data_IF_239976236351
#
_entry.id   IF_239976236351
#
_cell.length_a   1.000
_cell.length_b   1.000
_cell.length_c   1.000
_cell.angle_alpha   90.00
_cell.angle_beta   90.00
_cell.angle_gamma   90.00
#
_symmetry.space_group_name_H-M   'P 1'
#
loop_
_entity.id
_entity.type
_entity.pdbx_description
1 polymer ?
#
# COMPACT_ATOMS: atom_id res chain seq x y z
N UNK A 1 17.45 17.17 11.83
CA UNK A 1 16.46 17.50 12.81
C UNK A 1 15.42 16.49 11.83
N UNK A 2 14.93 15.50 12.80
CA UNK A 2 13.61 14.64 12.60
C UNK A 2 12.55 15.45 12.19
N UNK A 3 11.58 15.78 11.46
CA UNK A 3 10.40 15.88 12.10
C UNK A 3 9.59 14.55 13.15
N UNK A 4 9.62 15.69 14.04
CA UNK A 4 8.44 14.88 14.95
C UNK A 4 7.10 15.13 14.88
N UNK A 5 6.37 14.10 13.89
CA UNK A 5 5.03 13.90 13.75
C UNK A 5 4.16 13.26 15.06
N UNK A 6 3.43 14.60 15.71
CA UNK A 6 2.80 14.24 16.79
C UNK A 6 1.66 13.15 16.78
N UNK A 7 1.07 12.60 17.61
CA UNK A 7 0.27 11.41 17.46
C UNK A 7 -1.26 12.18 16.56
N UNK A 8 -1.15 13.32 17.11
CA UNK A 8 -2.74 14.19 16.37
C UNK A 8 -2.75 14.67 14.92
N UNK A 9 -1.07 14.68 14.61
CA UNK A 9 -0.77 14.99 13.35
C UNK A 9 -1.70 13.34 12.43
N UNK A 10 -0.99 12.26 13.04
CA UNK A 10 -0.87 11.11 12.39
C UNK A 10 -2.25 10.79 12.19
N UNK A 11 -2.88 11.12 13.37
CA UNK A 11 -4.45 10.79 13.58
C UNK A 11 -4.86 11.41 12.08
N UNK A 12 -4.81 12.59 12.07
CA UNK A 12 -5.31 13.58 11.49
C UNK A 12 -4.82 13.20 9.45
N UNK A 13 -3.67 12.68 9.59
CA UNK A 13 -3.27 12.14 8.48
C UNK A 13 -3.88 10.58 7.88
N UNK A 14 -4.14 9.95 8.74
CA UNK A 14 -4.91 8.94 8.60
C UNK A 14 -6.10 8.59 8.08
N UNK A 15 -6.96 9.64 9.12
CA UNK A 15 -9.01 10.14 9.14
C UNK A 15 -8.70 10.98 7.35
N UNK A 16 -7.80 11.82 7.03
CA UNK A 16 -7.92 11.98 5.97
C UNK A 16 -7.56 11.47 4.54
N UNK A 17 -6.65 10.60 4.95
CA UNK A 17 -6.34 9.17 3.86
C UNK A 17 -7.46 8.37 3.83
N UNK A 18 -8.30 8.43 4.60
CA UNK A 18 -9.72 7.29 4.52
C UNK A 18 -10.62 7.87 3.93
N UNK A 19 -10.71 9.50 3.79
CA UNK A 19 -11.76 10.04 3.39
C UNK A 19 -11.08 9.72 2.02
N UNK A 20 -9.84 10.59 1.23
CA UNK A 20 -9.21 11.00 -0.10
C UNK A 20 -9.52 9.63 -0.85
N UNK A 21 -9.25 8.21 -0.34
CA UNK A 21 -9.14 7.01 -0.54
C UNK A 21 -10.36 6.98 -1.00
N UNK A 22 -11.62 6.87 -0.24
CA UNK A 22 -12.97 6.50 -0.48
C UNK A 22 -13.58 7.85 -1.59
N UNK A 23 -13.38 8.56 -1.72
CA UNK A 23 -13.72 9.70 -2.84
C UNK A 23 -12.97 9.45 -4.05
N UNK A 24 -11.74 8.91 -3.95
CA UNK A 24 -11.18 7.88 -5.30
C UNK A 24 -11.96 6.92 -5.87
N UNK A 25 -12.71 6.13 -4.78
CA UNK A 25 -13.41 4.95 -5.02
C UNK A 25 -14.97 5.51 -5.29
N UNK A 26 -15.34 6.43 -5.14
CA UNK A 26 -16.53 7.21 -6.32
C UNK A 26 -16.22 7.76 -7.39
N UNK A 27 -14.98 8.92 -7.15
CA UNK A 27 -14.76 8.94 -8.55
C UNK A 27 -14.20 8.07 -9.69
N UNK A 28 -13.84 7.17 -9.21
CA UNK A 28 -13.51 5.88 -10.16
C UNK A 28 -14.55 5.03 -10.78
N UNK A 29 -15.68 5.32 -9.81
CA UNK A 29 -17.06 4.89 -10.70
C UNK A 29 -17.52 5.99 -11.52
N UNK A 30 -17.68 7.29 -11.01
CA UNK A 30 -18.01 8.41 -11.99
C UNK A 30 -17.30 8.46 -13.27
N UNK A 31 -15.85 8.30 -13.14
CA UNK A 31 -15.51 7.94 -14.56
C UNK A 31 -15.07 6.51 -15.33
N UNK A 32 -16.41 6.14 -15.11
CA UNK A 32 -16.76 4.92 -16.29
C UNK A 32 -18.15 5.65 -17.27
N UNK A 33 -17.89 5.04 -18.28
CA UNK A 33 -19.24 4.87 -19.37
C UNK A 33 -19.48 4.20 -19.70
N UNK A 34 -21.26 3.73 -19.38
CA UNK A 34 -21.81 2.47 -19.48
C UNK A 34 -20.80 1.86 -19.08
N UNK A 35 -20.23 1.17 -17.62
CA UNK A 35 -19.61 0.67 -16.88
C UNK A 35 -18.06 0.36 -17.48
N UNK A 36 -17.30 1.06 -18.17
CA UNK A 36 -16.21 0.64 -18.80
C UNK A 36 -15.38 1.82 -18.68
N UNK A 37 -14.15 1.52 -18.41
CA UNK A 37 -13.26 2.63 -18.73
C UNK A 37 -12.46 3.12 -20.43
N UNK A 38 -13.18 4.42 -20.74
CA UNK A 38 -12.78 4.71 -22.15
C UNK A 38 -11.17 5.05 -22.34
N UNK A 39 -10.80 5.34 -20.82
CA UNK A 39 -9.43 5.65 -20.84
C UNK A 39 -8.22 4.47 -20.51
N UNK A 40 -7.02 4.46 -21.13
CA UNK A 40 -6.21 3.36 -20.48
C UNK A 40 -5.76 3.55 -19.18
N UNK A 41 -6.25 2.37 -18.22
CA UNK A 41 -5.58 2.61 -16.84
C UNK A 41 -4.10 2.64 -16.78
N UNK A 42 -3.38 1.50 -17.62
CA UNK A 42 -2.03 1.99 -17.31
C UNK A 42 -1.07 3.31 -17.35
N UNK A 43 -1.77 4.30 -18.21
CA UNK A 43 -1.40 5.40 -18.52
C UNK A 43 -2.32 6.26 -17.42
N UNK A 44 -3.35 6.11 -17.06
CA UNK A 44 -3.62 6.42 -15.43
C UNK A 44 -2.66 6.61 -14.56
N UNK A 45 -2.10 5.24 -14.13
CA UNK A 45 -1.18 4.74 -13.26
C UNK A 45 0.09 5.66 -13.61
N UNK A 46 0.34 6.08 -14.67
CA UNK A 46 1.58 6.63 -14.84
C UNK A 46 1.25 8.47 -14.94
N UNK A 47 0.36 8.47 -15.02
CA UNK A 47 -0.45 10.22 -14.92
C UNK A 47 -0.12 10.23 -13.00
N UNK A 48 -0.54 9.50 -12.48
CA UNK A 48 -0.51 9.86 -11.20
C UNK A 48 0.96 9.63 -10.57
N UNK A 49 1.60 8.55 -11.10
CA UNK A 49 3.14 8.52 -10.75
C UNK A 49 4.06 9.62 -10.58
N UNK A 50 3.44 10.63 -11.77
CA UNK A 50 4.59 11.69 -12.56
C UNK A 50 3.32 13.10 -11.95
N UNK A 51 2.24 12.84 -11.06
CA UNK A 51 1.63 13.95 -10.53
C UNK A 51 2.35 13.57 -9.28
N UNK A 52 2.63 12.76 -8.76
CA UNK A 52 2.95 12.46 -7.20
C UNK A 52 4.52 12.91 -7.24
N UNK A 53 5.61 12.58 -8.35
CA UNK A 53 6.64 13.11 -8.29
C UNK A 53 6.84 14.14 -8.33
N UNK A 54 6.14 14.95 -9.37
CA UNK A 54 6.04 16.37 -9.47
C UNK A 54 5.72 17.09 -7.80
N UNK A 55 5.00 16.78 -7.14
CA UNK A 55 4.76 17.48 -5.94
C UNK A 55 5.52 16.71 -5.11
N UNK A 56 6.07 15.69 -4.64
CA UNK A 56 7.00 14.91 -3.93
C UNK A 56 8.73 15.84 -3.51
N UNK A 57 8.65 16.27 -5.31
CA UNK A 57 10.04 16.78 -6.14
C UNK A 57 9.72 18.62 -5.42
N UNK A 58 8.79 19.00 -5.57
CA UNK A 58 8.54 20.55 -5.19
C UNK A 58 8.24 20.91 -3.86
N UNK A 59 7.76 19.53 -2.98
CA UNK A 59 8.03 19.67 -1.77
C UNK A 59 9.69 19.77 -1.25
N UNK A 60 10.19 18.89 -1.67
CA UNK A 60 11.46 18.56 -1.01
C UNK A 60 12.37 19.61 -1.33
N UNK A 61 12.46 19.95 -2.50
CA UNK A 61 13.11 21.72 -2.99
C UNK A 61 12.36 23.06 -2.35
N UNK A 62 11.58 22.69 -1.79
CA UNK A 62 10.94 24.35 -1.34
C UNK A 62 10.90 23.93 0.14
N UNK A 63 10.76 22.77 0.73
CA UNK A 63 10.49 22.43 2.22
C UNK A 63 12.11 22.31 2.76
N UNK A 64 13.27 22.01 2.39
CA UNK A 64 14.19 21.33 2.48
C UNK A 64 15.49 22.57 2.37
N UNK A 65 15.94 22.89 3.19
CA UNK A 65 17.23 23.58 2.62
C UNK A 65 18.36 23.39 1.93
N UNK A 66 18.58 23.74 1.25
CA UNK A 66 20.00 24.18 0.48
C UNK A 66 21.20 22.78 0.69
N UNK A 67 21.56 23.49 2.10
CA UNK A 67 22.72 21.98 2.58
C UNK A 67 22.28 20.97 2.72
N UNK A 68 21.23 20.83 3.32
CA UNK A 68 20.51 19.69 3.77
C UNK A 68 20.15 18.64 2.44
N UNK A 69 19.71 19.78 1.45
CA UNK A 69 18.99 19.05 0.14
C UNK A 69 20.49 18.20 -0.65
N UNK A 70 21.40 19.15 -0.55
CA UNK A 70 22.74 18.44 -1.50
C UNK A 70 23.41 17.71 -0.63
N UNK A 71 23.13 17.23 0.82
CA UNK A 71 24.06 16.42 1.33
C UNK A 71 22.95 14.87 0.98
N UNK A 72 21.85 14.96 1.45
CA UNK A 72 20.87 13.71 0.94
C UNK A 72 20.81 13.49 -0.35
N UNK A 73 21.10 14.14 -1.61
CA UNK A 73 20.80 13.66 -2.72
C UNK A 73 22.75 13.13 -3.15
N UNK A 74 23.90 13.90 -2.66
CA UNK A 74 25.15 13.19 -2.70
C UNK A 74 24.88 12.01 -1.53
N UNK A 75 24.89 11.63 -0.46
CA UNK A 75 24.36 10.76 -0.13
C UNK A 75 23.56 9.38 -0.37
N UNK A 76 22.77 9.83 -1.38
CA UNK A 76 21.36 8.92 -1.96
C UNK A 76 22.37 8.06 -3.32
N UNK A 77 23.02 9.02 -3.71
CA UNK A 77 23.94 8.42 -5.61
C UNK A 77 24.60 7.76 -5.27
N UNK A 78 25.53 8.32 -3.86
CA UNK A 78 26.78 7.37 -3.72
C UNK A 78 26.59 6.54 -3.40
N UNK A 79 25.13 5.93 -2.95
CA UNK A 79 25.15 4.58 -2.15
C UNK A 79 23.74 3.36 -3.08
N UNK A 80 24.68 2.73 -3.57
CA UNK A 80 24.79 2.05 -4.38
C UNK A 80 23.18 0.95 -3.61
N UNK A 81 23.68 0.62 -2.41
CA UNK A 81 22.52 0.25 -1.85
C UNK A 81 21.27 0.83 -1.54
N UNK A 82 20.88 2.07 -1.40
CA UNK A 82 20.37 2.98 -1.63
C UNK A 82 19.33 2.90 -2.81
N UNK A 83 20.06 3.37 -3.89
CA UNK A 83 19.41 3.02 -5.39
C UNK A 83 18.58 1.90 -5.50
N UNK A 84 19.37 1.04 -5.10
CA UNK A 84 18.41 -0.73 -5.54
C UNK A 84 17.27 -0.75 -4.49
N UNK A 85 17.50 -0.45 -3.26
CA UNK A 85 15.94 -0.45 -2.52
C UNK A 85 15.37 0.17 -2.37
N UNK A 86 15.35 1.54 -2.98
CA UNK A 86 14.30 2.31 -3.33
C UNK A 86 13.50 1.73 -4.70
N UNK A 87 14.42 1.57 -5.43
CA UNK A 87 13.51 0.92 -6.60
C UNK A 87 12.49 -0.34 -6.28
N UNK A 88 13.05 -1.30 -5.74
CA UNK A 88 12.50 -2.72 -5.32
C UNK A 88 11.00 -2.60 -5.05
N UNK A 89 10.31 -1.75 -4.09
CA UNK A 89 9.13 -1.92 -3.98
C UNK A 89 8.04 -0.91 -5.13
N UNK A 90 8.85 -0.50 -5.92
CA UNK A 90 8.27 0.35 -7.03
C UNK A 90 8.63 -0.90 -8.56
N UNK A 91 8.92 -1.61 -8.55
CA UNK A 91 8.99 -2.72 -9.48
C UNK A 91 7.96 -3.92 -8.66
N UNK A 92 7.60 -4.16 -7.39
CA UNK A 92 6.78 -5.26 -6.80
C UNK A 92 5.15 -4.47 -6.77
N UNK A 93 5.39 -3.38 -6.88
CA UNK A 93 3.97 -2.29 -7.05
C UNK A 93 3.22 -2.15 -8.38
N UNK A 94 4.31 -2.82 -9.37
CA UNK A 94 3.54 -2.97 -10.97
C UNK A 94 3.42 -4.37 -10.70
N UNK A 95 4.36 -5.29 -10.30
CA UNK A 95 3.53 -6.99 -10.61
C UNK A 95 1.90 -6.66 -9.33
N UNK A 96 1.95 -6.18 -8.61
CA UNK A 96 0.59 -5.90 -7.80
C UNK A 96 -0.18 -5.42 -8.89
N UNK A 97 -0.37 -4.29 -9.94
CA UNK A 97 -1.10 -3.60 -10.62
C UNK A 97 -1.43 -4.91 -11.53
N UNK A 98 -0.19 -5.38 -12.41
CA UNK A 98 -0.61 -6.38 -13.72
C UNK A 98 -1.24 -7.21 -13.20
N UNK A 99 -1.04 -8.38 -11.49
CA UNK A 99 -1.45 -9.71 -11.23
C UNK A 99 -3.19 -9.23 -10.74
N UNK A 100 -3.48 -7.66 -10.28
CA UNK A 100 -4.84 -7.08 -10.29
C UNK A 100 -5.60 -7.06 -11.44
N UNK A 101 -5.09 -6.35 -12.55
CA UNK A 101 -6.05 -6.05 -13.55
C UNK A 101 -6.22 -7.93 -14.33
N UNK A 102 -5.06 -8.85 -14.06
CA UNK A 102 -5.52 -10.28 -14.53
C UNK A 102 -6.72 -10.79 -13.90
N UNK A 103 -6.74 -10.64 -12.62
CA UNK A 103 -8.25 -10.84 -12.05
C UNK A 103 -9.10 -10.86 -12.19
N UNK A 104 -9.33 -9.67 -12.43
CA UNK A 104 -11.03 -9.43 -13.19
C UNK A 104 -10.87 -9.71 -14.66
N UNK A 105 -10.25 -10.29 -15.64
CA UNK A 105 -9.93 -11.36 -16.89
C UNK A 105 -11.09 -12.69 -16.57
N UNK A 106 -10.90 -13.45 -14.72
CA UNK A 106 -11.00 -14.61 -14.88
C UNK A 106 -11.74 -14.74 -13.50
N UNK A 107 -12.24 -13.35 -13.18
CA UNK A 107 -12.98 -13.10 -11.42
C UNK A 107 -13.95 -12.00 -12.25
N UNK A 108 -14.90 -12.08 -11.21
CA UNK A 108 -16.03 -10.89 -11.40
C UNK A 108 -15.58 -9.81 -10.10
N UNK A 109 -15.88 -8.74 -10.44
CA UNK A 109 -15.27 -7.51 -9.70
C UNK A 109 -15.72 -7.80 -8.16
N UNK A 110 -16.74 -8.28 -7.78
CA UNK A 110 -16.86 -8.31 -6.11
C UNK A 110 -16.30 -9.76 -5.53
N UNK A 111 -15.86 -10.73 -6.16
CA UNK A 111 -15.04 -11.60 -5.57
C UNK A 111 -13.83 -11.85 -6.29
N UNK A 112 -13.61 -10.79 -7.24
CA UNK A 112 -11.87 -10.39 -7.01
C UNK A 112 -11.75 -9.37 -6.18
N UNK A 113 -12.08 -8.65 -5.12
CA UNK A 113 -12.29 -7.43 -4.50
C UNK A 113 -12.29 -8.46 -3.17
N UNK A 114 -13.20 -9.25 -2.75
CA UNK A 114 -13.10 -10.57 -1.89
C UNK A 114 -11.68 -11.25 -1.71
N UNK A 115 -11.41 -11.46 -2.93
CA UNK A 115 -9.87 -12.17 -2.72
C UNK A 115 -8.67 -11.37 -2.50
N UNK A 116 -8.73 -10.20 -2.82
CA UNK A 116 -7.79 -9.45 -2.63
C UNK A 116 -7.34 -9.21 -1.17
N UNK A 117 -8.41 -9.42 -0.70
CA UNK A 117 -8.26 -8.89 1.33
C UNK A 117 -7.25 -9.80 1.44
N UNK A 118 -6.84 -11.31 1.58
CA UNK A 118 -6.05 -12.33 1.99
C UNK A 118 -4.71 -11.44 2.03
N UNK A 119 -4.65 -10.66 1.69
CA UNK A 119 -3.32 -9.32 1.66
C UNK A 119 -3.16 -8.65 2.94
N UNK A 120 -4.22 -8.70 4.02
CA UNK A 120 -3.97 -8.21 5.48
C UNK A 120 -3.53 -9.77 6.25
N UNK A 121 -3.65 -10.53 5.83
CA UNK A 121 -3.22 -12.05 6.66
C UNK A 121 -1.53 -11.94 6.20
N UNK A 122 -1.24 -12.04 5.23
CA UNK A 122 0.21 -12.26 4.28
C UNK A 122 1.15 -10.97 4.75
N UNK A 123 0.67 -9.86 4.60
CA UNK A 123 1.18 -8.57 5.23
C UNK A 123 1.49 -8.56 6.59
N UNK A 124 0.49 -9.09 7.22
CA UNK A 124 0.53 -9.48 9.15
C UNK A 124 2.02 -10.22 9.15
N UNK A 125 2.02 -11.80 8.31
CA UNK A 125 2.89 -12.25 8.57
C UNK A 125 4.35 -11.57 8.64
N UNK A 126 4.49 -10.99 7.14
CA UNK A 126 5.18 -10.64 6.33
C UNK A 126 5.88 -9.33 7.35
N UNK A 127 5.10 -8.67 7.95
CA UNK A 127 5.75 -7.20 8.93
C UNK A 127 6.62 -7.88 9.85
N UNK A 128 5.92 -8.61 10.89
CA UNK A 128 6.26 -9.94 12.01
C UNK A 128 7.64 -10.29 11.64
N UNK A 129 7.99 -10.86 10.22
CA UNK A 129 8.95 -11.44 10.01
C UNK A 129 10.13 -10.30 9.88
N UNK A 130 9.61 -9.16 9.22
CA UNK A 130 10.60 -8.12 8.43
C UNK A 130 11.19 -7.25 9.51
N UNK A 131 10.45 -6.77 10.58
CA UNK A 131 10.55 -5.63 11.98
C UNK A 131 11.12 -6.75 13.17
N UNK A 132 10.82 -7.97 12.74
CA UNK A 132 11.12 -8.90 14.20
C UNK A 132 10.32 -8.35 15.33
N UNK A 133 9.08 -8.18 15.43
CA UNK A 133 7.86 -7.34 16.31
C UNK A 133 6.73 -8.52 15.94
N UNK A 134 6.89 -9.28 16.94
CA UNK A 134 5.16 -10.13 16.90
C UNK A 134 4.02 -9.26 17.32
N UNK A 135 2.68 -9.73 16.67
CA UNK A 135 1.48 -9.01 16.76
C UNK A 135 0.92 -9.67 18.08
N UNK A 136 -0.05 -9.14 19.05
CA UNK A 136 -0.69 -9.55 20.16
C UNK A 136 -2.31 -10.16 19.39
N UNK A 137 -2.17 -11.38 20.37
CA UNK A 137 -3.90 -11.74 19.93
C UNK A 137 -4.82 -10.89 19.58
N UNK A 138 -5.10 -9.83 20.06
CA UNK A 138 -6.01 -9.08 20.17
C UNK A 138 -5.55 -7.98 18.51
N UNK A 139 -4.59 -8.40 18.31
CA UNK A 139 -3.94 -7.69 16.69
C UNK A 139 -4.75 -8.88 15.90
N UNK A 140 -4.31 -9.98 16.18
CA UNK A 140 -4.27 -11.31 15.21
C UNK A 140 -5.99 -11.23 14.98
N UNK A 141 -6.74 -11.04 15.96
CA UNK A 141 -7.99 -11.12 15.90
C UNK A 141 -8.91 -10.10 15.46
N UNK A 142 -8.41 -8.77 15.54
CA UNK A 142 -8.73 -7.42 14.55
C UNK A 142 -8.30 -7.49 13.11
N UNK A 143 -7.29 -8.04 12.46
CA UNK A 143 -6.84 -8.74 11.11
C UNK A 143 -8.41 -9.46 10.62
N UNK A 144 -8.26 -10.66 11.10
CA UNK A 144 -9.21 -11.85 11.22
C UNK A 144 -10.45 -10.90 10.87
N UNK A 145 -11.12 -10.48 12.43
CA UNK A 145 -12.54 -9.78 11.93
C UNK A 145 -12.80 -8.57 10.71
N UNK A 146 -11.10 -7.72 10.31
CA UNK A 146 -11.42 -7.12 9.47
C UNK A 146 -11.26 -7.71 7.61
N UNK A 147 -10.99 -8.49 7.79
CA UNK A 147 -10.83 -9.77 6.58
C UNK A 147 -12.25 -10.21 6.32
N UNK A 148 -13.57 -10.86 7.50
CA UNK A 148 -14.30 -11.15 7.05
C UNK A 148 -15.27 -10.22 6.62
N UNK A 149 -14.83 -8.75 7.70
CA UNK A 149 -15.81 -7.92 7.26
C UNK A 149 -15.94 -7.55 5.55
N UNK A 150 -14.51 -7.61 5.39
CA UNK A 150 -14.24 -6.40 3.35
C UNK A 150 -14.77 -8.06 2.67
N UNK A 151 -14.64 -9.27 3.01
CA UNK A 151 -15.43 -10.25 2.67
C UNK A 151 -16.90 -10.27 2.60
N UNK A 152 -17.91 -9.61 3.55
CA UNK A 152 -18.98 -9.61 3.67
C UNK A 152 -19.42 -8.43 3.04
N UNK A 153 -18.42 -7.44 2.99
CA UNK A 153 -18.57 -6.04 1.86
C UNK A 153 -19.11 -6.10 1.07
N UNK A 154 -18.19 -6.88 0.27
CA UNK A 154 -17.50 -7.35 -1.28
C UNK A 154 -18.55 -8.38 -1.58
N UNK A 155 -19.07 -9.10 -1.22
CA UNK A 155 -19.55 -10.55 -1.52
C UNK A 155 -20.76 -10.24 -2.60
N UNK A 156 -20.86 -10.73 -3.80
CA UNK A 156 -21.67 -10.35 -4.89
C UNK A 156 -23.55 -11.21 -4.44
N UNK A 157 -24.16 -10.14 -4.76
CA UNK A 157 -25.51 -10.10 -4.43
C UNK A 157 -26.05 -11.17 -5.57
N UNK A 158 -26.14 -10.98 -6.66
CA UNK A 158 -26.37 -11.92 -7.91
C UNK A 158 -25.68 -13.09 -7.43
N UNK A 159 -25.87 -14.42 -7.62
CA UNK A 159 -25.03 -15.41 -7.70
C UNK A 159 -24.62 -15.90 -9.44
N UNK A 160 -24.19 -14.87 -9.74
CA UNK A 160 -22.95 -15.48 -11.11
C UNK A 160 -22.11 -16.58 -9.97
N UNK A 161 -22.35 -17.45 -10.39
CA UNK A 161 -21.47 -18.79 -10.19
C UNK A 161 -20.18 -18.52 -10.29
N UNK A 162 -19.42 -18.97 -9.66
CA UNK A 162 -17.70 -19.31 -10.18
C UNK A 162 -17.92 -20.23 -11.64
N UNK A 163 -17.96 -18.93 -12.61
CA UNK A 163 -17.52 -19.76 -13.54
C UNK A 163 -16.49 -19.86 -14.48
N UNK A 164 -15.52 -18.87 -13.52
CA UNK A 164 -13.81 -19.03 -13.82
C UNK A 164 -13.16 -19.94 -12.93
N UNK A 165 -12.24 -21.00 -13.53
CA UNK A 165 -11.54 -21.88 -13.34
C UNK A 165 -10.90 -20.55 -12.02
N UNK A 166 -11.49 -21.98 -10.78
CA UNK A 166 -11.55 -21.54 -9.33
C UNK A 166 -10.11 -21.33 -8.64
N UNK A 167 -9.82 -22.46 -8.88
CA UNK A 167 -8.14 -22.78 -8.69
C UNK A 167 -6.92 -21.36 -9.37
N UNK A 168 -7.45 -21.31 -10.56
CA UNK A 168 -7.06 -20.17 -11.24
C UNK A 168 -7.01 -18.76 -10.58
N UNK A 169 -8.19 -18.55 -10.09
CA UNK A 169 -8.74 -17.03 -9.39
C UNK A 169 -7.89 -16.98 -7.91
N UNK A 170 -7.94 -18.48 -7.32
CA UNK A 170 -7.12 -18.67 -5.60
C UNK A 170 -5.60 -18.61 -5.90
N UNK A 171 -4.98 -18.78 -6.87
CA UNK A 171 -3.61 -18.84 -7.26
C UNK A 171 -3.30 -17.20 -7.87
N UNK A 172 -4.16 -17.14 -8.63
CA UNK A 172 -3.78 -14.99 -8.70
C UNK A 172 -4.41 -14.55 -7.28
N UNK A 173 -5.15 -14.84 -6.78
CA UNK A 173 -5.08 -13.95 -5.18
C UNK A 173 -4.31 -14.06 -4.32
N UNK A 174 -3.85 -15.41 -4.52
CA UNK A 174 -2.47 -15.55 -3.54
C UNK A 174 -1.29 -15.13 -4.08
N UNK A 175 -1.06 -15.01 -4.80
CA UNK A 175 0.11 -14.21 -5.79
C UNK A 175 -0.11 -12.91 -5.46
N UNK A 176 -0.83 -11.84 -5.84
CA UNK A 176 -1.50 -10.78 -5.50
C UNK A 176 -1.08 -10.39 -4.16
N UNK A 177 -1.46 -11.05 -3.02
CA UNK A 177 -1.16 -10.78 -1.80
C UNK A 177 0.06 -11.10 -1.47
N UNK A 178 0.72 -11.84 -2.15
CA UNK A 178 2.24 -11.96 -1.69
C UNK A 178 2.57 -11.03 -2.06
N UNK A 179 2.61 -10.65 -3.52
CA UNK A 179 2.93 -9.34 -3.69
C UNK A 179 2.85 -8.28 -3.48
N UNK A 180 1.30 -7.47 -2.86
CA UNK A 180 0.86 -6.54 -1.96
C UNK A 180 1.50 -6.13 -0.80
N UNK A 181 1.76 -7.75 -0.02
CA UNK A 181 2.93 -7.89 1.18
C UNK A 181 3.90 -6.97 1.04
N UNK A 182 4.86 -7.80 -0.13
CA UNK A 182 6.44 -7.63 -0.32
C UNK A 182 6.11 -5.96 -0.43
N UNK A 183 5.87 -5.62 -1.58
CA UNK A 183 5.39 -4.09 -1.90
C UNK A 183 5.22 -3.08 -0.54
N UNK A 184 4.16 -3.28 0.26
CA UNK A 184 3.55 -2.66 1.79
C UNK A 184 5.26 -2.64 2.38
N UNK A 185 5.38 -3.66 2.91
CA UNK A 185 6.78 -4.15 3.48
C UNK A 185 7.84 -3.76 3.66
N UNK A 186 8.08 -3.37 2.18
CA UNK A 186 9.60 -3.16 1.66
C UNK A 186 9.48 -1.58 1.45
N UNK A 187 8.38 -0.76 1.24
CA UNK A 187 8.53 0.67 0.82
C UNK A 187 8.57 0.98 2.77
N UNK A 188 7.90 0.66 3.28
CA UNK A 188 7.84 1.05 4.97
C UNK A 188 9.32 0.28 5.32
N UNK A 189 10.01 -0.52 5.16
CA UNK A 189 11.36 -0.64 5.26
C UNK A 189 12.18 0.41 4.91
N UNK A 190 12.46 0.80 3.63
CA UNK A 190 13.05 1.56 3.12
C UNK A 190 13.23 3.29 3.59
N UNK A 191 11.55 3.49 4.15
CA UNK A 191 11.17 4.71 4.35
C UNK A 191 11.58 4.52 6.16
N UNK A 192 11.40 3.74 6.54
CA UNK A 192 12.02 3.68 8.19
C UNK A 192 13.79 3.70 8.32
N UNK A 193 14.20 3.16 7.44
CA UNK A 193 15.80 2.66 7.90
C UNK A 193 16.84 3.23 7.28
N UNK A 194 16.07 4.54 6.21
CA UNK A 194 16.95 5.59 6.21
C UNK A 194 16.65 7.30 6.86
N UNK A 195 16.99 7.85 6.86
CA UNK A 195 17.24 9.39 7.53
C UNK A 195 17.05 10.24 6.34
N UNK A 196 16.39 9.69 4.73
CA UNK A 196 15.77 10.96 4.29
C UNK A 196 15.14 11.45 5.00
N UNK A 197 14.81 12.64 4.04
CA UNK A 197 13.28 13.30 4.25
C UNK A 197 12.13 12.77 3.57
N UNK A 198 10.99 12.59 3.95
CA UNK A 198 10.30 12.01 3.40
C UNK A 198 9.66 12.29 2.19
N UNK A 199 9.89 13.59 1.66
CA UNK A 199 9.69 14.32 0.52
C UNK A 199 10.94 13.71 -0.49
N UNK A 200 12.33 13.55 -0.32
CA UNK A 200 13.41 12.90 -0.76
C UNK A 200 12.73 11.52 -1.02
N UNK A 201 12.50 11.13 -0.35
CA UNK A 201 12.52 9.17 -0.40
C UNK A 201 11.16 9.08 -1.20
N UNK A 202 10.03 9.97 -1.16
CA UNK A 202 9.26 9.76 -2.29
C UNK A 202 9.64 10.27 -3.60
N UNK A 203 10.14 11.65 -3.47
CA UNK A 203 10.66 11.84 -5.03
C UNK A 203 11.53 10.64 -6.27
N UNK A 204 12.38 9.80 -4.74
CA UNK A 204 13.09 8.85 -5.77
C UNK A 204 12.13 8.10 -5.84
N UNK A 205 11.43 7.32 -5.15
CA UNK A 205 10.04 6.17 -4.91
C UNK A 205 9.30 6.55 -6.59
N UNK A 206 8.79 7.69 -6.24
CA UNK A 206 7.71 7.95 -7.64
C UNK A 206 8.20 8.25 -8.96
N UNK A 207 10.07 8.37 -8.95
CA UNK A 207 10.34 8.74 -10.18
C UNK A 207 10.45 6.98 -10.70
N UNK A 208 10.91 6.36 -9.94
CA UNK A 208 10.80 4.71 -10.34
C UNK A 208 9.80 4.36 -10.94
N UNK A 209 8.54 4.72 -10.09
CA UNK A 209 7.34 4.35 -10.11
C UNK A 209 6.99 5.10 -11.15
N UNK A 210 7.35 6.17 -12.06
CA UNK A 210 6.57 6.81 -13.33
C UNK A 210 7.62 6.28 -14.71
N UNK A 211 8.46 5.75 -13.90
CA UNK A 211 9.24 5.45 -15.37
C UNK A 211 8.65 3.97 -15.94
N UNK A 212 8.80 3.10 -14.78
CA UNK A 212 8.14 1.73 -14.89
C UNK A 212 6.62 1.47 -15.23
N UNK A 213 5.91 2.48 -14.99
CA UNK A 213 4.37 3.07 -15.36
C UNK A 213 4.39 3.05 -16.87
N UNK A 214 5.70 4.15 -17.07
CA UNK A 214 5.17 4.37 -18.51
C UNK A 214 5.86 3.33 -19.24
N UNK A 215 6.49 2.39 -19.09
CA UNK A 215 7.24 1.22 -19.49
C UNK A 215 5.84 0.06 -19.63
N UNK A 216 5.06 -0.25 -18.41
CA UNK A 216 4.33 -0.96 -18.17
C UNK A 216 2.73 -0.12 -19.38
N UNK A 217 2.78 0.98 -19.85
CA UNK A 217 1.76 1.43 -20.64
C UNK A 217 2.19 1.19 -22.22
N UNK A 218 3.21 1.55 -22.36
CA UNK A 218 4.16 1.23 -23.75
C UNK A 218 3.70 -0.64 -23.90
N UNK A 219 4.32 -0.99 -23.22
CA UNK A 219 4.37 -2.58 -23.51
C UNK A 219 2.48 -3.20 -23.67
N UNK A 220 1.99 -2.47 -22.47
CA UNK A 220 0.65 -2.51 -22.74
C UNK A 220 -0.39 -2.50 -24.08
N UNK A 221 0.09 -0.77 -24.66
CA UNK A 221 -0.86 -0.08 -25.91
C UNK A 221 0.29 0.33 -26.04
N UNK A 222 1.55 0.46 -27.38
CA UNK A 222 2.30 1.13 -27.59
C UNK A 222 1.30 2.44 -28.21
N UNK A 223 0.09 2.51 -29.16
CA UNK A 223 -0.56 3.55 -29.22
C UNK A 223 -0.40 4.79 -28.30
N UNK A 224 -0.71 4.38 -27.37
CA UNK A 224 -1.21 5.69 -25.62
C UNK A 224 -0.46 5.86 -25.85
N UNK A 225 1.57 5.79 -26.26
CA UNK A 225 2.42 6.88 -25.97
C UNK A 225 2.47 8.16 -26.45
N UNK A 226 1.64 8.16 -27.82
CA UNK A 226 1.20 8.81 -29.49
C UNK A 226 0.18 10.18 -28.16
N UNK A 227 -0.84 9.18 -28.10
CA UNK A 227 -1.97 10.36 -27.46
C UNK A 227 -2.40 9.33 -25.85
N UNK A 228 -1.87 10.01 -24.99
CA UNK A 228 -1.52 9.61 -23.56
C UNK A 228 -3.19 9.74 -22.83
N UNK A 229 -3.74 10.81 -23.53
CA UNK A 229 -4.94 11.20 -22.67
C UNK A 229 -5.96 10.93 -23.24
N UNK A 230 -5.87 10.02 -24.35
CA UNK A 230 -7.39 9.83 -24.87
C UNK A 230 -8.63 9.07 -24.22
N UNK A 231 -9.77 9.66 -24.67
CA UNK A 231 -10.97 9.40 -23.43
C UNK A 231 -11.12 9.85 -22.00
N UNK A 232 -9.67 10.49 -22.02
CA UNK A 232 -9.64 10.85 -20.50
C UNK A 232 -11.17 12.26 -20.28
N UNK A 233 -11.86 12.01 -19.41
CA UNK A 233 -12.99 12.89 -19.09
C UNK A 233 -12.76 13.42 -17.34
N UNK A 234 -13.39 14.31 -17.12
CA UNK A 234 -12.96 15.35 -15.90
C UNK A 234 -12.78 14.55 -15.08
N UNK A 235 -13.65 13.19 -14.64
CA UNK A 235 -13.68 12.40 -13.29
C UNK A 235 -12.24 11.78 -13.20
N UNK A 236 -11.84 11.01 -14.44
CA UNK A 236 -10.76 10.66 -14.76
C UNK A 236 -9.53 11.48 -14.46
N UNK A 237 -9.34 12.98 -14.95
CA UNK A 237 -8.66 13.79 -14.52
C UNK A 237 -8.46 13.46 -12.91
N UNK A 238 -9.56 13.65 -11.98
CA UNK A 238 -9.68 14.48 -10.62
C UNK A 238 -9.27 12.96 -9.87
N UNK A 239 -9.84 11.98 -10.52
CA UNK A 239 -9.13 10.89 -9.99
C UNK A 239 -7.65 10.91 -10.23
N UNK A 240 -7.25 11.15 -10.85
CA UNK A 240 -5.44 11.00 -11.06
C UNK A 240 -4.61 11.81 -10.01
N UNK A 241 -5.45 13.20 -10.07
CA UNK A 241 -5.43 13.75 -8.76
C UNK A 241 -5.57 13.58 -7.73
N UNK A 242 -6.56 13.17 -7.02
CA UNK A 242 -6.78 11.96 -5.97
C UNK A 242 -5.98 11.12 -5.44
N UNK A 243 -5.97 10.48 -6.30
CA UNK A 243 -5.07 9.14 -5.91
C UNK A 243 -3.48 9.53 -6.04
N UNK A 244 -3.04 10.73 -6.84
CA UNK A 244 -2.08 11.21 -6.14
C UNK A 244 -1.53 11.80 -4.94
N UNK A 245 -2.56 12.69 -4.31
CA UNK A 245 -3.10 13.01 -2.97
C UNK A 245 -3.00 11.75 -2.00
N UNK A 246 -3.67 10.59 -2.72
CA UNK A 246 -4.13 9.20 -1.50
C UNK A 246 -2.14 8.71 -1.89
N UNK A 247 -1.75 8.56 -2.21
CA UNK A 247 -0.66 7.99 -2.61
C UNK A 247 0.47 9.00 -1.75
N UNK A 248 0.49 10.36 -1.73
CA UNK A 248 1.27 10.60 -0.67
C UNK A 248 1.15 10.74 0.85
N UNK A 249 -0.42 10.51 1.26
CA UNK A 249 -0.74 10.52 2.79
C UNK A 249 -0.48 8.44 2.58
N UNK A 250 -0.85 8.01 2.05
CA UNK A 250 -0.03 6.21 2.62
C UNK A 250 1.29 6.45 2.47
N UNK A 251 2.18 7.33 2.08
CA UNK A 251 3.33 6.94 2.50
C UNK A 251 3.99 7.55 3.56
N UNK A 252 3.04 8.80 4.03
CA UNK A 252 3.54 9.47 5.65
C UNK A 252 3.02 8.45 6.76
N UNK A 253 1.70 7.53 6.15
CA UNK A 253 1.22 6.57 7.13
C UNK A 253 2.19 5.53 7.04
N UNK A 254 2.92 5.06 5.98
CA UNK A 254 3.99 3.89 6.25
C UNK A 254 5.25 4.43 7.27
N UNK A 255 5.84 5.96 6.69
CA UNK A 255 6.34 6.32 7.65
C UNK A 255 6.12 6.42 9.08
N UNK A 256 5.42 7.18 9.23
CA UNK A 256 5.48 7.30 10.51
C UNK A 256 4.25 6.36 11.44
N UNK A 257 3.51 5.26 10.63
CA UNK A 257 3.01 4.28 11.42
C UNK A 257 3.36 3.07 10.93
N UNK A 258 2.74 2.11 10.29
CA UNK A 258 3.25 1.03 9.50
C UNK A 258 1.84 0.69 8.26
N UNK A 259 2.52 -0.52 7.80
CA UNK A 259 1.65 -1.32 6.75
C UNK A 259 0.25 -1.65 7.06
N UNK A 260 0.66 -2.18 8.02
CA UNK A 260 -0.79 -2.80 8.41
C UNK A 260 -1.71 -1.43 9.21
N UNK A 261 -1.48 -0.39 9.10
CA UNK A 261 -2.12 0.93 9.15
C UNK A 261 -2.47 1.04 8.28
N UNK A 262 -2.16 1.29 7.27
CA UNK A 262 -2.37 1.46 5.48
C UNK A 262 -3.39 0.88 5.49
N UNK A 263 -3.40 -0.37 5.75
CA UNK A 263 -4.53 -1.96 5.34
C UNK A 263 -5.84 -1.39 6.22
N UNK A 264 -5.62 -0.78 7.25
CA UNK A 264 -6.71 -0.53 7.93
C UNK A 264 -7.10 1.09 7.40
N UNK A 265 -6.17 1.66 7.33
CA UNK A 265 -6.79 2.90 6.84
C UNK A 265 -8.16 2.43 5.04
N UNK A 266 -7.17 1.34 4.40
CA UNK A 266 -7.91 1.33 3.26
C UNK A 266 -9.40 0.70 3.28
N UNK A 267 -9.86 -0.50 4.54
CA UNK A 267 -10.37 -0.83 5.00
C UNK A 267 -11.78 0.02 5.68
N UNK A 268 -11.00 1.06 5.94
CA UNK A 268 -12.02 2.12 6.57
C UNK A 268 -12.58 2.99 5.09
N UNK A 269 -11.58 3.17 4.21
CA UNK A 269 -11.92 3.84 3.31
C UNK A 269 -13.06 2.86 2.23
N UNK A 270 -13.84 1.72 2.41
CA UNK A 270 -14.53 0.98 2.02
C UNK A 270 -15.58 0.90 2.24
N UNK A 271 -15.33 1.06 3.90
CA UNK A 271 -16.80 1.33 4.43
C UNK A 271 -17.26 2.71 3.96
N UNK A 272 -16.60 3.94 4.37
CA UNK A 272 -16.81 5.21 4.02
C UNK A 272 -17.36 5.42 2.55
N UNK A 273 -16.77 4.33 1.60
CA UNK A 273 -17.47 4.21 0.13
C UNK A 273 -18.77 3.93 -0.23
N UNK A 274 -19.62 2.72 1.14
CA UNK A 274 -20.51 2.07 1.37
C UNK A 274 -21.70 3.10 1.56
N UNK A 275 -20.93 3.90 2.67
CA UNK A 275 -22.16 5.00 3.31
C UNK A 275 -22.08 6.11 1.46
N UNK A 276 -21.00 6.44 1.27
CA UNK A 276 -20.97 7.84 -0.08
C UNK A 276 -21.80 7.31 -0.81
N UNK A 277 -21.96 6.17 -1.52
CA UNK A 277 -22.08 5.15 -2.66
C UNK A 277 -24.06 5.17 -2.46
N UNK A 278 -24.23 5.27 -0.97
CA UNK A 278 -25.79 5.31 -0.53
C UNK A 278 -26.32 7.15 -0.82
N UNK A 279 -25.41 7.86 -0.29
CA UNK A 279 -25.42 9.51 -0.42
C UNK A 279 -25.77 9.87 -1.65
N UNK A 280 -24.73 9.68 -2.84
CA UNK A 280 -24.50 9.67 -4.08
C UNK A 280 -25.51 9.72 -5.20
N UNK A 281 -25.79 7.88 -4.98
CA UNK A 281 -26.20 7.01 -6.21
C UNK A 281 -27.09 6.74 -5.80
N UNK A 282 -27.90 7.11 -4.85
CA UNK A 282 -28.82 6.30 -3.75
C UNK A 282 -28.90 4.54 -3.68
N UNK A 283 -27.78 4.10 -3.70
CA UNK A 283 -27.41 2.48 -3.63
C UNK A 283 -28.08 2.46 -2.10
N UNK A 284 -29.20 1.28 -1.91
CA UNK A 284 -29.38 0.91 -0.98
C UNK A 284 -28.44 -0.04 0.24
N UNK A 285 -28.32 0.14 1.37
CA UNK A 285 -27.22 -0.44 2.35
C UNK A 285 -28.05 -1.30 2.67
N UNK A 286 -27.54 -2.86 2.09
CA UNK A 286 -28.39 -4.13 2.52
C UNK A 286 -27.87 -4.37 3.94
N UNK A 287 -28.46 -5.46 4.87
CA UNK A 287 -28.33 -5.60 5.99
C UNK A 287 -26.78 -6.13 6.37
N UNK A 288 -26.60 -7.15 5.07
CA UNK A 288 -25.08 -7.46 5.02
C UNK A 288 -24.32 -6.47 5.22
N UNK A 289 -24.18 -5.40 4.51
CA UNK A 289 -23.12 -4.22 4.27
C UNK A 289 -23.18 -3.92 5.70
N UNK A 290 -24.15 -3.52 6.24
CA UNK A 290 -24.45 -2.58 7.87
C UNK A 290 -23.81 -3.66 8.82
N UNK A 291 -23.70 -4.94 9.23
CA UNK A 291 -23.13 -5.85 9.89
C UNK A 291 -21.40 -5.67 9.33
N UNK A 292 -21.05 -6.04 7.85
CA UNK A 292 -20.29 -5.60 7.70
C UNK A 292 -18.95 -4.72 8.30
N UNK A 293 -19.81 -3.30 8.16
CA UNK A 293 -18.88 -2.14 8.78
C UNK A 293 -19.01 -2.19 10.10
N UNK A 294 -20.13 -2.64 10.95
CA UNK A 294 -19.88 -2.57 12.08
C UNK A 294 -18.62 -3.47 12.93
N UNK A 295 -18.58 -4.69 12.09
CA UNK A 295 -17.19 -5.69 12.48
C UNK A 295 -16.02 -5.39 12.22
N UNK A 296 -15.56 -4.16 11.14
CA UNK A 296 -14.73 -3.69 10.26
C UNK A 296 -14.42 -2.66 11.55
N UNK A 297 -15.43 -1.70 12.12
CA UNK A 297 -14.83 -0.63 12.96
C UNK A 297 -14.72 -1.36 14.56
N UNK A 298 -15.11 -2.47 15.05
CA UNK A 298 -15.23 -2.94 16.09
C UNK A 298 -13.55 -3.64 16.38
N UNK A 299 -13.14 -4.44 15.36
CA UNK A 299 -11.93 -4.73 14.70
C UNK A 299 -10.39 -3.23 14.71
N UNK A 300 -11.05 -2.25 14.34
CA UNK A 300 -10.08 -1.36 14.72
C UNK A 300 -10.30 -0.50 15.97
N UNK A 301 -11.40 -0.52 16.82
CA UNK A 301 -10.95 -0.34 17.92
C UNK A 301 -10.08 -0.97 19.20
N UNK A 302 -10.36 -2.79 18.31
CA UNK A 302 -9.26 -3.28 19.06
C UNK A 302 -7.74 -3.45 18.82
N UNK A 303 -7.69 -3.44 17.60
CA UNK A 303 -6.25 -3.38 17.14
C UNK A 303 -6.11 -1.76 18.00
N UNK A 304 -6.52 -0.68 18.08
CA UNK A 304 -5.67 0.59 18.80
C UNK A 304 -5.83 0.29 20.14
N UNK A 305 -6.09 -1.00 21.50
CA UNK A 305 -6.18 -0.74 22.54
C UNK A 305 -4.52 -0.96 22.80
N UNK A 306 -3.54 -0.48 23.29
CA UNK A 306 -2.55 -0.65 23.96
C UNK A 306 -1.93 -1.78 24.42
N UNK A 307 -0.84 -2.57 23.87
CA UNK A 307 -0.61 -3.64 24.73
C UNK A 307 0.40 -3.35 25.52
N UNK A 308 -0.51 -3.84 27.01
CA UNK A 308 -0.08 -4.59 28.19
C UNK A 308 1.26 -5.01 27.95
N UNK A 309 2.46 -4.40 28.08
CA UNK A 309 3.73 -5.07 27.63
C UNK A 309 4.03 -6.13 29.20
N UNK A 310 3.67 -7.49 28.71
CA UNK A 310 4.60 -8.16 30.15
C UNK A 310 5.77 -8.23 29.42
N UNK A 311 7.03 -8.21 30.34
CA UNK A 311 8.10 -7.93 30.17
C UNK A 311 8.54 -9.51 29.62
N UNK A 312 9.39 -9.32 28.39
CA UNK A 312 9.69 -10.29 27.95
C UNK A 312 10.83 -10.41 28.64
N UNK A 313 10.84 -12.31 29.01
CA UNK A 313 11.90 -12.51 29.30
C UNK A 313 13.10 -12.56 28.76
N UNK A 314 14.28 -11.71 29.49
CA UNK A 314 15.11 -11.44 29.22
C UNK A 314 16.39 -12.61 27.79
N UNK A 315 15.85 -12.82 26.89
CA UNK A 315 16.74 -13.38 25.92
C UNK A 315 18.43 -13.36 25.81
N UNK A 316 19.25 -14.33 27.24
CA UNK A 316 20.05 -14.56 27.60
C UNK A 316 20.97 -14.63 26.30
N UNK A 317 21.78 -13.86 25.97
CA UNK A 317 23.14 -13.77 24.66
C UNK A 317 23.92 -14.72 25.10
N UNK A 318 23.82 -15.66 25.16
CA UNK A 318 24.82 -16.74 25.11
C UNK A 318 26.30 -16.25 24.67
N UNK A 319 26.94 -15.55 25.39
CA UNK A 319 28.61 -15.17 24.91
C UNK A 319 29.06 -16.24 24.44
N UNK A 320 29.42 -15.70 22.96
CA UNK A 320 30.12 -16.37 21.94
C UNK A 320 31.27 -16.39 22.85
N UNK A 321 32.07 -17.37 23.16
CA UNK A 321 33.33 -17.60 23.95
C UNK A 321 34.62 -17.17 22.50
N UNK A 322 34.97 -16.48 22.82
CA UNK A 322 36.36 -16.08 21.51
C UNK A 322 36.70 -17.46 21.36
N UNK A 323 37.10 -17.85 20.76
CA UNK A 323 38.33 -18.94 20.42
C UNK A 323 39.25 -18.42 20.72
N UNK A 324 40.22 -18.68 21.29
CA UNK A 324 41.28 -18.02 21.57
C UNK A 324 42.21 -18.55 20.10
N UNK A 325 42.80 -17.98 19.21
CA UNK A 325 43.60 -18.50 18.17
C UNK A 325 44.77 -18.88 18.43
N UNK A 326 45.26 -18.51 19.93
CA UNK A 326 46.57 -18.63 20.06
C UNK A 326 47.35 -20.13 20.19
N UNK A 327 46.20 -21.12 20.14
CA UNK A 327 46.67 -22.59 20.53
C UNK A 327 46.95 -23.76 19.22
N UNK A 328 47.30 -22.48 18.58
CA UNK A 328 47.21 -23.02 16.81
C UNK A 328 49.03 -23.20 16.07
N UNK A 329 49.63 -22.41 16.84
CA UNK A 329 51.27 -22.29 16.55
C UNK A 329 52.12 -23.33 17.20
N UNK A 330 52.14 -23.98 18.11
CA UNK A 330 52.51 -24.88 19.17
C UNK A 330 52.82 -26.21 18.82
N UNK A 331 52.00 -26.88 17.30
CA UNK A 331 52.12 -28.24 17.37
C UNK A 331 52.28 -28.47 15.74
N UNK A 332 53.48 -27.49 15.25
CA UNK A 332 54.44 -27.64 13.74
C UNK A 332 55.71 -27.74 14.23
N UNK A 333 56.19 -28.83 14.54
CA UNK A 333 57.47 -29.34 14.10
C UNK A 333 57.49 -30.93 14.26
#
# INVERSE_FOLDING_TARGET
>A
MGEQVTIVHLAFIIVFSVFVQSACSILSKMSQVDGNYEYSVPVSNFAIEIVKFAVASTLFYTRTPAPDRNRQLSTFFHSRRDIVFFAIPSLIYVCVNITYMIMFIFTDPGTAQMLVNFKLITTAVLSEIVFAKLLSRPQWLSLIMTFVGLALTSWPMSGKSFESDIVISFALAFAFSVFSACAGVSCEYVFKRTDYSLHMQNSVMYFYGAVISLITAAVADPSVVLNPFAGFNTYAILLVLMRAVSGLLISAVMKYADTITKNFCSAASLCATVILSKLIFDVPIVAQKSFAIIIIFNAMLLYGIPESKAPVPAVEHRKVEKVDLSDCEENAV
#
